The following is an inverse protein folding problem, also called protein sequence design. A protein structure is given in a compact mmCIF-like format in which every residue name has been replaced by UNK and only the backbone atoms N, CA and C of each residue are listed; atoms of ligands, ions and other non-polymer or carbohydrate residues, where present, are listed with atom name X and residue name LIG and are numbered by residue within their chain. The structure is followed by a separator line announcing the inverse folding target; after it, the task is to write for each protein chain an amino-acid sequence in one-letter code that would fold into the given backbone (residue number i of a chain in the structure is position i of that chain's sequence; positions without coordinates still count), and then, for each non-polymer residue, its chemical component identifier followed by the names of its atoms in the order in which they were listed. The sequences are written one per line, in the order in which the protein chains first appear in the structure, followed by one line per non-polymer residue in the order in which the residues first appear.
data_IF_086741314988
#
_entry.id   IF_086741314988
#
_cell.length_a   1.000
_cell.length_b   1.000
_cell.length_c   1.000
_cell.angle_alpha   90.00
_cell.angle_beta   90.00
_cell.angle_gamma   90.00
#
_symmetry.space_group_name_H-M   'P 1'
#
loop_
_entity.id
_entity.type
_entity.pdbx_description
1 polymer ?
#
# COMPACT_ATOMS: atom_id res chain seq x y z
N UNK A 1 -0.39 38.17 -30.09
CA UNK A 1 -0.29 36.48 -30.25
C UNK A 1 0.26 36.26 -30.10
N UNK A 2 1.23 35.18 -28.79
CA UNK A 2 1.79 34.66 -28.80
C UNK A 2 1.23 33.14 -28.21
N UNK A 3 1.33 31.99 -29.08
CA UNK A 3 0.95 30.81 -28.61
C UNK A 3 1.87 30.31 -27.52
N UNK A 4 1.70 29.83 -26.76
CA UNK A 4 2.55 28.92 -25.54
C UNK A 4 2.03 27.43 -25.93
N UNK A 5 2.53 26.40 -26.51
CA UNK A 5 2.44 24.93 -26.44
C UNK A 5 2.76 24.51 -25.00
N UNK A 6 1.69 23.85 -24.53
CA UNK A 6 1.92 23.09 -22.97
C UNK A 6 1.67 21.80 -23.74
N UNK A 7 3.14 21.17 -23.24
CA UNK A 7 3.53 19.29 -23.57
C UNK A 7 2.84 19.00 -21.42
N UNK A 8 2.26 17.90 -21.69
CA UNK A 8 1.76 17.32 -20.38
C UNK A 8 3.03 15.69 -20.27
N UNK A 9 3.67 15.91 -19.37
CA UNK A 9 4.23 14.76 -18.77
C UNK A 9 3.13 13.98 -17.67
N UNK A 10 2.47 13.04 -17.96
CA UNK A 10 1.61 12.21 -16.94
C UNK A 10 2.36 10.99 -16.38
N UNK A 11 3.27 10.93 -15.64
CA UNK A 11 3.67 9.45 -15.45
C UNK A 11 2.89 8.82 -14.84
N UNK A 12 2.53 7.29 -15.40
CA UNK A 12 1.72 6.91 -14.84
C UNK A 12 2.66 5.45 -14.06
N UNK A 13 2.84 5.22 -13.04
CA UNK A 13 3.54 4.37 -12.14
C UNK A 13 2.51 2.93 -11.92
N UNK A 14 3.07 2.04 -12.94
CA UNK A 14 1.94 0.82 -13.18
C UNK A 14 3.60 -0.16 -12.07
N UNK A 15 3.40 -0.09 -10.56
CA UNK A 15 3.94 -1.50 -10.31
C UNK A 15 3.47 -2.89 -10.49
N UNK A 16 3.68 -3.88 -11.12
CA UNK A 16 3.30 -5.04 -10.80
C UNK A 16 4.19 -5.48 -9.70
N UNK A 17 3.39 -6.73 -8.99
CA UNK A 17 3.90 -7.45 -8.04
C UNK A 17 3.25 -8.47 -8.00
N UNK A 18 3.76 -9.82 -8.87
CA UNK A 18 3.36 -11.40 -8.69
C UNK A 18 2.50 -11.80 -7.62
N UNK A 19 1.82 -12.86 -7.66
CA UNK A 19 1.34 -13.88 -6.89
C UNK A 19 2.71 -14.46 -6.22
N UNK A 20 3.13 -14.85 -5.02
CA UNK A 20 3.17 -16.16 -3.93
C UNK A 20 4.12 -15.81 -2.85
N UNK A 21 3.31 -16.06 -1.89
CA UNK A 21 3.56 -16.41 -0.60
C UNK A 21 2.02 -17.03 0.36
N UNK A 22 1.71 -17.91 0.24
CA UNK A 22 2.74 -19.11 1.10
C UNK A 22 2.17 -19.24 2.30
N UNK A 23 1.21 -19.42 2.68
CA UNK A 23 0.71 -19.67 4.15
C UNK A 23 1.63 -20.38 5.42
N UNK A 24 1.97 -19.88 6.10
CA UNK A 24 2.29 -20.34 6.87
C UNK A 24 1.50 -20.53 8.57
N UNK A 25 1.10 -21.55 9.62
CA UNK A 25 0.17 -21.83 10.25
C UNK A 25 1.03 -20.84 11.85
N UNK A 26 0.27 -20.55 12.84
CA UNK A 26 1.14 -19.70 13.99
C UNK A 26 0.93 -21.01 14.96
N UNK A 27 2.29 -21.85 15.35
CA UNK A 27 1.98 -22.87 16.19
C UNK A 27 2.91 -21.71 17.27
N UNK A 28 2.36 -22.07 18.69
CA UNK A 28 2.45 -21.12 19.63
C UNK A 28 4.26 -21.60 20.08
N UNK A 29 4.54 -20.18 21.02
CA UNK A 29 5.73 -20.40 21.61
C UNK A 29 5.97 -20.99 22.72
N UNK A 30 7.56 -21.44 22.78
CA UNK A 30 8.03 -21.68 24.22
C UNK A 30 9.81 -21.93 24.44
N UNK A 31 9.87 -20.62 25.15
CA UNK A 31 11.46 -20.62 25.04
C UNK A 31 12.13 -21.58 25.86
N UNK A 32 13.48 -21.59 25.76
CA UNK A 32 14.22 -22.08 26.26
C UNK A 32 16.36 -21.56 25.36
N UNK A 33 16.57 -20.57 26.12
CA UNK A 33 18.05 -21.10 26.69
C UNK A 33 19.26 -21.65 25.80
N UNK A 34 20.28 -20.91 25.46
CA UNK A 34 21.49 -21.82 25.81
C UNK A 34 22.62 -21.88 24.81
N UNK A 35 23.37 -21.13 24.71
CA UNK A 35 25.16 -21.53 24.77
C UNK A 35 26.07 -21.83 23.54
N UNK A 36 27.18 -20.93 23.42
CA UNK A 36 28.70 -21.38 22.54
C UNK A 36 28.82 -22.46 22.34
N UNK A 37 29.24 -22.56 20.83
CA UNK A 37 30.51 -22.89 20.76
C UNK A 37 31.05 -23.43 19.47
N UNK A 38 31.90 -22.34 18.69
CA UNK A 38 32.81 -22.88 17.31
C UNK A 38 33.35 -23.88 17.61
N UNK A 39 33.51 -24.64 16.28
CA UNK A 39 34.67 -25.46 16.23
C UNK A 39 34.72 -26.00 14.63
N UNK A 40 35.79 -25.84 14.36
CA UNK A 40 36.45 -25.90 13.04
C UNK A 40 36.46 -27.97 12.39
N UNK A 41 36.60 -27.79 11.27
CA UNK A 41 36.88 -28.87 10.14
C UNK A 41 37.72 -30.28 10.45
N UNK A 42 37.26 -31.15 10.65
CA UNK A 42 37.97 -32.17 9.17
C UNK A 42 36.94 -33.54 8.69
N UNK A 43 37.28 -33.47 7.70
CA UNK A 43 36.89 -34.58 7.20
C UNK A 43 37.65 -36.37 7.24
N UNK A 44 36.53 -37.26 6.91
CA UNK A 44 36.59 -38.66 7.03
C UNK A 44 35.87 -39.30 6.61
N UNK A 45 36.40 -39.62 4.98
CA UNK A 45 35.56 -40.46 3.95
C UNK A 45 35.93 -42.20 4.55
N UNK A 46 34.76 -43.15 3.97
CA UNK A 46 34.83 -44.15 3.98
C UNK A 46 33.69 -44.71 3.54
N UNK A 47 33.86 -45.68 2.37
CA UNK A 47 32.62 -46.08 1.53
C UNK A 47 31.25 -47.08 1.82
N UNK A 48 30.94 -47.52 0.96
CA UNK A 48 30.00 -47.51 -0.02
C UNK A 48 28.92 -48.28 -0.15
N UNK A 49 28.17 -47.94 -1.79
CA UNK A 49 27.17 -48.75 -1.98
C UNK A 49 26.02 -48.37 -2.60
N UNK A 50 26.10 -48.25 -4.08
CA UNK A 50 25.19 -48.00 -4.73
C UNK A 50 24.11 -48.43 -5.32
N UNK A 51 22.39 -48.09 -5.69
CA UNK A 51 21.74 -47.92 -6.45
C UNK A 51 20.65 -46.85 -6.51
N UNK A 52 20.43 -45.89 -7.43
CA UNK A 52 19.43 -46.22 -8.35
C UNK A 52 18.41 -45.37 -7.88
N UNK A 53 17.80 -44.16 -8.24
CA UNK A 53 17.32 -42.90 -8.48
C UNK A 53 17.12 -42.56 -9.75
N UNK A 54 16.47 -43.05 -10.49
CA UNK A 54 16.43 -42.11 -11.66
C UNK A 54 15.96 -40.64 -11.70
N UNK A 55 17.06 -40.66 -12.48
CA UNK A 55 17.27 -39.38 -12.45
C UNK A 55 16.87 -38.34 -13.47
N UNK A 56 15.31 -37.74 -12.71
CA UNK A 56 14.86 -36.27 -13.87
C UNK A 56 15.85 -36.11 -14.89
N UNK A 57 15.94 -35.91 -15.93
CA UNK A 57 16.27 -34.59 -16.51
C UNK A 57 16.58 -33.34 -16.10
N UNK A 58 17.43 -33.11 -15.35
CA UNK A 58 17.82 -31.89 -15.21
C UNK A 58 17.93 -31.11 -16.27
N UNK A 59 17.25 -30.19 -17.15
CA UNK A 59 17.63 -29.58 -18.12
C UNK A 59 18.78 -28.96 -17.81
N UNK A 60 20.06 -28.66 -18.75
CA UNK A 60 21.32 -28.65 -18.53
C UNK A 60 21.43 -27.47 -17.86
N UNK A 61 21.87 -27.56 -16.93
CA UNK A 61 22.49 -26.18 -15.99
C UNK A 61 23.46 -25.34 -16.85
N UNK A 62 22.57 -24.22 -17.45
CA UNK A 62 22.99 -23.23 -18.19
C UNK A 62 24.62 -22.93 -17.27
N UNK A 63 25.34 -23.47 -17.09
CA UNK A 63 26.34 -22.75 -16.51
C UNK A 63 26.91 -21.86 -17.03
N UNK A 64 27.52 -20.65 -16.42
CA UNK A 64 27.44 -19.42 -16.74
C UNK A 64 28.57 -19.63 -18.04
N UNK A 65 29.18 -19.85 -19.07
CA UNK A 65 30.34 -19.57 -19.73
C UNK A 65 31.46 -18.83 -19.22
N UNK A 66 32.25 -18.79 -18.98
CA UNK A 66 33.00 -18.11 -18.72
C UNK A 66 33.43 -17.69 -20.00
N UNK A 67 33.31 -15.97 -19.86
CA UNK A 67 33.47 -14.98 -21.10
C UNK A 67 34.99 -14.93 -21.90
N UNK A 68 35.81 -15.78 -21.58
CA UNK A 68 36.72 -15.60 -21.54
C UNK A 68 37.63 -14.69 -20.89
N UNK A 69 39.21 -13.67 -21.03
CA UNK A 69 39.35 -12.99 -20.69
C UNK A 69 39.07 -11.81 -21.10
N UNK A 70 37.12 -11.23 -21.10
CA UNK A 70 36.72 -10.06 -21.84
C UNK A 70 36.84 -8.97 -20.83
N UNK A 71 37.76 -8.39 -21.16
CA UNK A 71 37.71 -6.86 -20.43
C UNK A 71 36.52 -6.07 -20.26
N UNK A 72 35.62 -5.95 -19.56
CA UNK A 72 34.75 -4.96 -19.13
C UNK A 72 35.14 -3.53 -19.29
N UNK A 73 35.17 -2.78 -19.82
CA UNK A 73 35.55 -1.56 -19.71
C UNK A 73 33.98 -0.47 -19.54
N UNK A 74 33.94 0.24 -18.38
CA UNK A 74 33.15 0.88 -17.84
C UNK A 74 33.88 2.62 -17.49
N UNK A 75 33.28 3.35 -18.00
CA UNK A 75 33.69 4.95 -18.28
C UNK A 75 32.62 4.91 -18.17
N UNK A 76 33.05 6.32 -16.96
CA UNK A 76 32.50 7.45 -16.46
C UNK A 76 32.43 8.97 -16.27
N UNK A 77 31.68 9.86 -17.07
CA UNK A 77 31.95 10.85 -17.05
C UNK A 77 31.00 11.60 -16.35
N UNK A 78 31.35 12.24 -14.98
CA UNK A 78 30.39 12.80 -13.85
C UNK A 78 30.05 14.67 -14.38
N UNK A 79 30.43 14.91 -16.04
CA UNK A 79 29.84 15.84 -16.76
C UNK A 79 28.99 15.32 -17.84
N UNK A 80 28.83 14.59 -18.43
CA UNK A 80 27.78 14.10 -19.27
C UNK A 80 26.72 13.61 -18.79
N UNK A 81 25.38 14.20 -19.31
CA UNK A 81 23.75 13.74 -19.19
C UNK A 81 23.66 13.62 -17.29
N UNK A 82 24.04 15.10 -17.09
CA UNK A 82 24.18 14.91 -15.49
C UNK A 82 22.39 15.40 -15.18
N UNK A 83 21.57 14.94 -14.23
CA UNK A 83 20.21 15.26 -14.05
C UNK A 83 20.02 15.04 -12.52
N UNK A 84 19.30 15.51 -11.76
CA UNK A 84 19.08 15.46 -10.61
C UNK A 84 17.96 13.77 -10.19
N UNK A 85 18.59 13.36 -9.21
CA UNK A 85 17.84 12.16 -8.56
C UNK A 85 17.41 12.33 -7.42
N UNK A 86 15.75 12.56 -8.16
CA UNK A 86 14.81 12.52 -6.71
C UNK A 86 15.05 11.26 -5.66
N UNK A 87 15.09 12.40 -4.36
CA UNK A 87 15.19 11.02 -3.30
C UNK A 87 14.34 10.45 -3.10
N UNK A 88 12.81 10.68 -3.53
CA UNK A 88 11.69 9.75 -3.41
C UNK A 88 11.53 8.62 -4.29
N UNK A 89 12.20 8.50 -5.00
CA UNK A 89 12.45 7.09 -5.79
C UNK A 89 13.02 5.72 -4.64
N UNK A 90 13.39 6.34 -3.71
CA UNK A 90 13.77 5.18 -2.44
C UNK A 90 12.77 5.29 -1.32
N UNK A 91 11.76 4.74 -2.00
CA UNK A 91 10.83 4.47 -0.87
C UNK A 91 10.03 2.95 -0.19
N UNK A 92 9.17 3.03 0.34
CA UNK A 92 8.52 2.06 1.22
C UNK A 92 7.11 1.72 1.66
N UNK A 93 6.48 0.66 1.08
CA UNK A 93 5.10 0.47 2.00
C UNK A 93 4.78 0.26 3.31
N UNK A 94 4.19 1.45 4.16
CA UNK A 94 4.09 0.88 5.65
C UNK A 94 5.06 1.69 6.12
N UNK A 95 5.01 1.52 7.57
CA UNK A 95 6.00 2.46 8.50
C UNK A 95 6.97 1.69 8.84
N UNK A 96 6.64 0.42 9.27
CA UNK A 96 7.70 -0.62 10.63
C UNK A 96 7.24 -2.36 9.74
N UNK A 97 7.67 -2.70 8.93
CA UNK A 97 7.98 -3.90 8.72
C UNK A 97 9.22 -4.95 9.24
N UNK A 98 10.26 -4.20 9.41
CA UNK A 98 11.83 -4.56 9.72
C UNK A 98 12.37 -3.56 10.01
N UNK A 99 12.76 -3.89 11.42
CA UNK A 99 14.18 -2.95 12.58
C UNK A 99 15.57 -3.89 11.80
N UNK A 100 16.43 -3.37 11.77
CA UNK A 100 16.67 -1.77 11.22
C UNK A 100 16.17 -1.18 10.17
N UNK A 101 15.33 -0.26 9.78
CA UNK A 101 15.25 -0.16 8.29
C UNK A 101 16.72 0.77 7.77
N UNK A 102 17.33 0.69 6.63
CA UNK A 102 17.93 1.89 6.50
C UNK A 102 17.94 3.29 6.57
N UNK A 103 18.53 4.08 7.24
CA UNK A 103 17.91 5.42 7.75
C UNK A 103 17.98 6.28 6.38
N UNK A 104 17.40 5.40 4.89
CA UNK A 104 17.43 6.18 3.92
C UNK A 104 16.29 6.60 2.74
N UNK A 105 15.55 5.92 3.09
CA UNK A 105 14.16 6.25 2.97
C UNK A 105 13.72 7.70 2.90
N UNK A 106 12.96 8.15 1.76
CA UNK A 106 12.41 9.21 1.66
C UNK A 106 11.03 9.23 1.31
N UNK A 107 10.16 8.67 1.04
CA UNK A 107 9.02 8.10 0.75
C UNK A 107 8.34 7.03 1.22
N UNK A 108 7.31 6.80 2.22
CA UNK A 108 6.37 6.10 2.86
C UNK A 108 4.94 6.32 2.12
N UNK A 109 4.48 4.56 1.98
CA UNK A 109 3.16 5.10 1.21
C UNK A 109 2.26 4.20 2.31
N UNK A 110 1.26 4.67 2.74
CA UNK A 110 0.33 3.94 3.72
C UNK A 110 -1.28 3.89 2.49
N UNK A 111 -1.47 2.17 1.80
CA UNK A 111 -2.04 2.53 0.99
C UNK A 111 -2.15 0.36 0.82
N UNK A 112 -3.06 0.08 -0.45
CA UNK A 112 -2.75 -1.70 -0.75
C UNK A 112 -4.40 -2.09 -0.27
N UNK A 113 -4.63 -3.04 -0.53
CA UNK A 113 -5.96 -3.44 -0.91
C UNK A 113 -6.77 -3.07 0.01
N UNK A 114 -6.02 -3.40 1.73
CA UNK A 114 -7.02 -2.81 2.97
C UNK A 114 -7.77 -1.39 2.43
N UNK A 115 -6.85 -0.66 2.11
CA UNK A 115 -6.82 0.77 2.14
C UNK A 115 -8.28 1.25 1.48
N UNK A 116 -8.72 0.57 0.38
CA UNK A 116 -9.93 0.75 -0.40
C UNK A 116 -11.24 0.96 -0.04
N UNK A 117 -11.31 0.09 1.13
CA UNK A 117 -12.71 0.50 1.77
C UNK A 117 -12.02 0.86 3.62
N UNK A 118 -11.11 1.83 3.71
CA UNK A 118 -10.85 1.80 5.18
C UNK A 118 -11.47 3.45 5.87
N UNK A 119 -12.49 3.28 6.80
CA UNK A 119 -13.36 3.94 7.14
C UNK A 119 -12.57 4.93 8.20
N UNK A 120 -12.07 5.90 8.05
CA UNK A 120 -11.59 6.96 9.06
C UNK A 120 -12.21 6.70 10.45
N UNK A 121 -13.32 6.89 10.16
CA UNK A 121 -14.42 6.80 11.38
C UNK A 121 -14.18 6.15 12.92
N UNK A 122 -13.67 4.81 12.46
CA UNK A 122 -13.97 3.80 13.30
C UNK A 122 -12.62 3.02 13.14
N UNK A 123 -11.93 3.28 12.31
CA UNK A 123 -10.95 2.55 11.75
C UNK A 123 -10.71 1.05 10.91
N UNK A 124 -11.76 0.80 10.96
CA UNK A 124 -12.61 -0.28 9.76
C UNK A 124 -11.74 -0.43 8.82
N UNK A 125 -11.74 -1.46 8.29
CA UNK A 125 -11.29 -2.26 6.66
C UNK A 125 -11.72 -3.35 6.56
N UNK A 126 -11.66 -3.45 4.88
CA UNK A 126 -12.47 -5.30 4.28
C UNK A 126 -10.87 -5.42 3.82
N UNK A 127 -10.86 -6.60 3.92
CA UNK A 127 -9.75 -7.48 3.58
C UNK A 127 -9.95 -7.55 1.82
N UNK A 128 -11.25 -7.42 1.11
CA UNK A 128 -11.54 -8.19 -0.14
C UNK A 128 -11.30 -9.48 -0.31
N UNK A 129 -10.41 -9.98 -1.19
CA UNK A 129 -10.28 -11.41 -1.45
C UNK A 129 -9.11 -12.10 -0.80
N UNK A 130 -8.34 -11.23 -0.30
CA UNK A 130 -6.94 -11.55 0.63
C UNK A 130 -7.64 -12.09 1.77
N UNK A 131 -8.59 -11.79 2.36
CA UNK A 131 -8.53 -12.65 3.54
C UNK A 131 -10.32 -12.61 3.95
N UNK A 132 -10.75 -14.06 3.33
CA UNK A 132 -12.46 -14.25 3.57
C UNK A 132 -13.71 -12.72 3.19
N UNK A 133 -12.94 -11.65 2.59
CA UNK A 133 -13.99 -10.85 2.05
C UNK A 133 -14.45 -10.20 3.89
N UNK A 134 -13.50 -10.14 4.65
CA UNK A 134 -14.18 -10.06 5.92
C UNK A 134 -14.09 -8.23 6.09
N UNK A 135 -14.77 -7.53 6.85
CA UNK A 135 -14.21 -6.05 7.81
C UNK A 135 -13.91 -6.80 9.27
N UNK A 136 -12.57 -6.14 9.39
CA UNK A 136 -12.19 -6.42 10.77
C UNK A 136 -11.00 -5.13 10.89
N UNK A 137 -10.33 -5.19 12.47
CA UNK A 137 -9.36 -4.46 13.12
C UNK A 137 -8.52 -4.35 12.25
N UNK A 138 -8.08 -5.00 11.15
CA UNK A 138 -6.61 -5.45 11.11
C UNK A 138 -5.31 -4.57 10.90
N UNK A 139 -5.91 -3.11 9.98
CA UNK A 139 -4.95 -2.18 10.00
C UNK A 139 -4.86 -1.12 11.40
N UNK A 140 -5.40 -1.96 12.57
CA UNK A 140 -5.40 -1.10 13.70
C UNK A 140 -6.09 0.38 14.15
N UNK A 141 -5.56 0.98 14.89
CA UNK A 141 -6.42 2.66 14.87
C UNK A 141 -7.18 2.51 16.10
N UNK A 142 -7.83 0.97 16.92
CA UNK A 142 -8.59 1.36 17.43
C UNK A 142 -9.90 2.19 17.75
N UNK A 143 -10.16 3.07 18.92
CA UNK A 143 -11.45 3.53 18.32
C UNK A 143 -11.51 5.36 18.39
N UNK A 144 -9.86 5.85 17.88
CA UNK A 144 -9.73 7.00 17.39
C UNK A 144 -9.71 7.64 16.55
N UNK A 145 -11.07 8.30 15.50
CA UNK A 145 -10.78 8.55 13.80
C UNK A 145 -9.58 9.00 13.63
N UNK A 146 -9.43 8.39 12.22
CA UNK A 146 -8.53 8.59 11.63
C UNK A 146 -6.91 8.15 12.23
N UNK A 147 -6.85 7.62 13.37
CA UNK A 147 -5.75 6.80 14.01
C UNK A 147 -4.62 6.38 12.97
N UNK A 148 -5.17 5.44 12.22
CA UNK A 148 -4.33 4.76 10.73
C UNK A 148 -3.29 5.46 10.16
N UNK A 149 -3.95 6.46 9.64
CA UNK A 149 -3.25 7.23 8.07
C UNK A 149 -2.28 8.57 9.65
N UNK A 150 -3.15 8.28 11.01
CA UNK A 150 -2.73 9.38 11.72
C UNK A 150 -1.36 9.43 12.31
N UNK A 151 -1.22 8.13 12.85
CA UNK A 151 0.03 7.36 13.42
C UNK A 151 1.12 7.25 12.62
N UNK A 152 0.68 6.35 11.12
CA UNK A 152 1.50 6.36 10.14
C UNK A 152 2.20 7.88 9.92
N UNK A 153 1.68 8.76 9.54
CA UNK A 153 2.58 10.29 9.21
C UNK A 153 2.99 10.57 10.32
N UNK A 154 2.50 10.35 11.59
CA UNK A 154 3.05 10.74 12.99
C UNK A 154 5.01 10.10 12.55
N UNK A 155 4.92 9.00 12.36
CA UNK A 155 6.21 8.12 12.71
C UNK A 155 6.83 8.38 10.97
N UNK A 156 6.49 8.78 10.13
CA UNK A 156 7.18 9.29 9.00
C UNK A 156 7.49 10.31 8.65
N UNK A 157 6.65 11.35 8.61
CA UNK A 157 6.90 12.71 8.01
C UNK A 157 7.85 13.18 8.57
N UNK A 158 8.82 13.21 9.28
CA UNK A 158 10.05 13.87 9.77
C UNK A 158 11.11 13.27 8.89
N UNK A 159 10.84 12.24 8.28
CA UNK A 159 11.74 11.03 7.18
C UNK A 159 11.99 11.68 6.10
N UNK A 160 10.35 12.27 5.42
CA UNK A 160 10.15 11.92 4.29
C UNK A 160 8.77 12.45 3.89
N UNK A 161 8.43 12.32 2.59
CA UNK A 161 7.01 11.94 1.80
C UNK A 161 6.05 11.08 2.71
N UNK A 162 5.17 11.51 3.19
CA UNK A 162 3.84 10.55 3.81
C UNK A 162 3.13 10.28 2.52
N UNK A 163 2.94 9.53 2.05
CA UNK A 163 1.68 9.33 0.81
C UNK A 163 0.50 8.45 1.32
N UNK A 164 -0.63 8.63 1.80
CA UNK A 164 -1.76 8.58 2.28
C UNK A 164 -2.68 8.00 1.33
N UNK A 165 -3.54 6.99 1.28
CA UNK A 165 -4.70 6.34 0.22
C UNK A 165 -6.24 7.13 0.83
N UNK A 166 -6.74 7.64 -0.05
CA UNK A 166 -8.03 8.10 0.35
C UNK A 166 -8.97 7.11 -0.84
N UNK A 167 -10.22 6.65 0.28
CA UNK A 167 -10.72 5.35 -0.64
C UNK A 167 -11.60 5.83 -1.38
N UNK A 168 -11.99 5.70 -2.93
CA UNK A 168 -12.62 6.51 -4.19
C UNK A 168 -13.77 4.98 -4.44
N UNK A 169 -13.59 3.76 -3.84
CA UNK A 169 -14.29 2.84 -4.23
C UNK A 169 -15.68 3.39 -4.12
N UNK A 170 -16.25 3.70 -3.32
CA UNK A 170 -17.23 4.44 -2.77
C UNK A 170 -17.98 4.00 -1.64
N UNK A 171 -17.80 2.59 -1.12
CA UNK A 171 -17.71 2.02 0.04
C UNK A 171 -16.81 1.90 1.21
N UNK A 172 -17.10 2.28 2.57
CA UNK A 172 -15.88 1.93 3.74
C UNK A 172 -16.42 0.57 4.93
N UNK A 173 -15.81 0.24 5.34
CA UNK A 173 -15.94 -0.68 6.33
C UNK A 173 -17.13 -0.29 7.59
N UNK A 174 -18.33 -0.60 7.83
CA UNK A 174 -19.56 -0.14 8.65
C UNK A 174 -18.88 -0.37 10.55
N UNK A 175 -17.86 -1.73 10.40
CA UNK A 175 -17.56 -2.05 11.56
C UNK A 175 -16.22 -3.50 11.45
N UNK A 176 -15.50 -3.37 12.46
CA UNK A 176 -14.66 -4.41 12.58
C UNK A 176 -14.77 -5.78 13.15
N UNK A 177 -15.68 -6.48 12.84
CA UNK A 177 -16.38 -7.65 13.96
C UNK A 177 -15.53 -8.98 13.42
N UNK A 178 -14.67 -8.99 11.80
CA UNK A 178 -13.73 -10.27 11.81
C UNK A 178 -14.64 -11.68 11.97
N UNK A 179 -15.48 -11.37 11.19
CA UNK A 179 -16.79 -12.81 11.57
C UNK A 179 -16.81 -13.34 10.25
N UNK A 180 -15.68 -13.39 9.25
CA UNK A 180 -15.56 -14.14 7.79
C UNK A 180 -16.33 -13.05 6.77
N UNK A 181 -17.07 -13.61 5.68
CA UNK A 181 -17.48 -13.04 4.45
C UNK A 181 -18.71 -12.07 4.90
N UNK A 182 -18.62 -10.96 4.98
CA UNK A 182 -19.71 -9.76 4.93
C UNK A 182 -21.06 -10.13 4.17
N UNK A 183 -20.80 -10.43 2.58
CA UNK A 183 -22.03 -11.70 1.92
C UNK A 183 -23.02 -12.46 2.64
N UNK A 184 -22.40 -12.98 3.86
CA UNK A 184 -22.89 -13.95 5.05
C UNK A 184 -24.08 -13.17 5.30
N UNK A 185 -23.83 -11.86 5.74
CA UNK A 185 -25.18 -10.91 6.56
C UNK A 185 -26.15 -10.33 4.87
N UNK A 186 -27.56 -10.66 5.96
CA UNK A 186 -28.85 -9.92 4.67
C UNK A 186 -28.40 -8.83 4.56
N UNK A 187 -28.47 -7.92 3.45
CA UNK A 187 -29.07 -6.77 2.93
C UNK A 187 -27.33 -6.03 3.30
N UNK A 188 -25.63 -6.87 3.52
CA UNK A 188 -24.98 -6.51 3.66
C UNK A 188 -24.25 -5.38 3.60
N UNK A 189 -24.34 -4.51 1.93
CA UNK A 189 -23.93 -3.69 1.98
C UNK A 189 -24.27 -2.22 2.11
N UNK A 190 -25.73 -2.39 3.00
CA UNK A 190 -26.26 -0.90 4.09
C UNK A 190 -26.16 -1.80 5.35
N UNK A 191 -26.02 -3.10 5.79
CA UNK A 191 -25.23 -3.19 7.12
C UNK A 191 -23.68 -3.46 7.58
N UNK A 192 -22.93 -3.62 6.75
CA UNK A 192 -21.23 -3.61 6.67
C UNK A 192 -20.43 -2.90 6.12
N UNK A 193 -21.38 -1.89 5.47
CA UNK A 193 -20.55 -0.63 5.00
C UNK A 193 -21.79 0.63 4.65
N UNK A 194 -20.62 1.79 4.84
CA UNK A 194 -20.97 3.25 4.69
C UNK A 194 -20.37 3.65 3.48
N UNK A 195 -21.38 4.47 2.41
CA UNK A 195 -21.41 5.43 1.79
C UNK A 195 -20.02 6.25 1.84
N UNK A 196 -19.25 6.10 1.21
CA UNK A 196 -18.06 7.24 0.92
C UNK A 196 -18.26 8.39 -0.25
N UNK A 197 -18.27 9.60 0.34
CA UNK A 197 -18.20 10.77 -0.23
C UNK A 197 -16.73 11.54 -0.27
N UNK A 198 -16.71 12.43 -1.37
CA UNK A 198 -15.61 13.08 -1.49
C UNK A 198 -15.54 14.58 -0.16
N UNK A 199 -16.79 15.46 -0.25
CA UNK A 199 -16.99 16.40 0.11
C UNK A 199 -18.40 16.26 1.29
N UNK A 200 -17.91 16.34 2.86
CA UNK A 200 -19.66 16.83 3.88
C UNK A 200 -20.28 18.09 2.94
N UNK A 201 -21.49 17.82 2.28
CA UNK A 201 -22.15 19.28 2.14
C UNK A 201 -21.86 20.29 3.43
N UNK A 202 -21.88 20.13 4.76
CA UNK A 202 -21.24 21.19 5.77
C UNK A 202 -20.35 21.23 5.62
N UNK A 203 -19.51 21.34 5.20
CA UNK A 203 -17.97 21.55 5.03
C UNK A 203 -16.88 20.65 5.95
N UNK A 204 -15.45 20.56 5.47
CA UNK A 204 -14.63 19.37 6.10
C UNK A 204 -14.61 19.69 7.48
N UNK A 205 -14.47 18.37 8.04
CA UNK A 205 -14.73 18.65 9.54
C UNK A 205 -13.40 17.05 10.48
N UNK A 206 -12.77 18.03 11.23
CA UNK A 206 -12.12 16.74 11.87
C UNK A 206 -13.02 15.73 13.02
N UNK A 207 -14.07 16.24 13.64
CA UNK A 207 -14.73 15.44 13.83
C UNK A 207 -15.88 14.32 12.86
N UNK A 208 -16.09 13.25 13.33
CA UNK A 208 -16.88 12.54 12.33
C UNK A 208 -18.44 12.53 13.23
N UNK A 209 -19.22 12.16 12.10
CA UNK A 209 -20.60 12.23 12.45
C UNK A 209 -20.81 10.26 12.30
N UNK A 210 -20.29 9.81 13.11
CA UNK A 210 -20.77 8.02 13.15
C UNK A 210 -22.05 7.71 13.61
N UNK A 211 -23.14 8.41 13.51
CA UNK A 211 -24.47 7.79 13.77
C UNK A 211 -24.92 8.24 12.66
N UNK A 212 -24.48 7.80 11.69
CA UNK A 212 -25.28 7.99 10.14
C UNK A 212 -24.81 6.82 8.66
N UNK A 213 -24.89 6.74 7.99
CA UNK A 213 -24.53 5.89 6.98
C UNK A 213 -23.86 6.79 5.30
N UNK A 214 -23.08 7.04 6.25
CA UNK A 214 -22.35 8.52 5.27
C UNK A 214 -20.45 8.21 5.76
N UNK A 215 -20.07 8.51 5.06
CA UNK A 215 -17.95 9.06 5.26
C UNK A 215 -17.88 9.88 4.47
N UNK A 216 -17.30 10.72 4.84
CA UNK A 216 -16.78 12.24 3.92
C UNK A 216 -15.12 11.95 4.20
N UNK A 217 -14.70 11.92 3.06
CA UNK A 217 -12.81 12.07 2.89
C UNK A 217 -12.25 13.00 3.20
N UNK A 218 -13.29 14.23 3.13
CA UNK A 218 -12.65 15.66 3.34
C UNK A 218 -12.38 15.87 5.05
N UNK A 219 -13.12 15.30 5.57
CA UNK A 219 -12.96 14.97 7.26
C UNK A 219 -11.11 14.25 7.57
N UNK A 220 -11.11 13.48 6.54
CA UNK A 220 -9.89 12.54 7.50
C UNK A 220 -8.89 13.68 6.48
N UNK A 221 -8.64 14.22 5.48
CA UNK A 221 -7.77 15.08 4.85
C UNK A 221 -7.76 16.28 5.88
N UNK A 222 -9.20 16.71 6.68
CA UNK A 222 -8.86 18.00 7.24
C UNK A 222 -7.86 17.68 8.48
N UNK A 223 -8.38 16.45 8.70
CA UNK A 223 -7.76 15.64 10.06
C UNK A 223 -6.20 15.77 9.78
N UNK A 224 -5.13 15.36 8.70
CA UNK A 224 -4.07 15.14 8.35
C UNK A 224 -3.52 16.33 7.95
N UNK A 225 -3.92 17.20 7.62
CA UNK A 225 -3.29 18.96 7.40
C UNK A 225 -3.52 19.53 8.72
N UNK A 226 -4.47 19.42 9.51
CA UNK A 226 -4.52 20.44 10.65
C UNK A 226 -3.43 20.10 11.61
N UNK A 227 -2.94 18.38 11.39
CA UNK A 227 -1.85 18.07 12.34
C UNK A 227 -0.53 18.19 11.72
N UNK A 228 -0.19 17.73 10.73
CA UNK A 228 1.08 17.85 9.94
C UNK A 228 1.27 18.83 9.31
N UNK A 229 0.60 20.03 8.19
CA UNK A 229 0.69 20.70 7.33
C UNK A 229 2.13 21.76 7.67
N UNK A 230 2.24 22.05 9.62
CA UNK A 230 3.33 22.80 9.65
C UNK A 230 4.37 22.00 9.40
N UNK A 231 4.43 21.06 9.38
CA UNK A 231 5.66 19.74 9.00
C UNK A 231 6.39 19.67 7.65
N UNK A 232 5.64 20.48 6.67
CA UNK A 232 6.46 20.15 5.35
C UNK A 232 7.33 21.15 5.07
N UNK A 233 8.15 20.30 4.40
CA UNK A 233 9.13 21.26 3.89
C UNK A 233 9.69 21.04 2.52
N UNK A 234 9.54 22.16 1.32
CA UNK A 234 10.01 22.28 0.00
C UNK A 234 9.22 20.70 -0.70
N UNK A 235 9.69 20.21 -1.51
CA UNK A 235 8.81 18.69 -1.80
C UNK A 235 9.58 17.61 -1.70
N UNK A 236 10.00 17.53 -0.61
CA UNK A 236 10.80 15.97 -0.26
C UNK A 236 10.05 15.49 1.73
N UNK A 237 8.90 16.58 2.02
CA UNK A 237 8.64 16.40 3.46
C UNK A 237 7.21 16.62 3.05
N UNK A 238 6.58 16.01 3.36
CA UNK A 238 4.80 16.42 4.03
C UNK A 238 4.21 15.63 3.34
N UNK A 239 3.06 15.81 3.60
CA UNK A 239 1.48 14.46 3.37
C UNK A 239 1.19 14.82 2.11
N UNK A 240 0.84 13.58 1.16
CA UNK A 240 0.69 13.77 0.10
C UNK A 240 -0.87 12.55 -0.02
N UNK A 241 -1.58 12.55 -1.29
CA UNK A 241 -2.35 11.84 -1.28
C UNK A 241 -2.50 11.00 -2.64
N UNK A 242 -2.85 9.70 -2.77
CA UNK A 242 -3.23 8.88 -3.31
C UNK A 242 -4.64 8.35 -3.34
N UNK A 243 -5.53 8.28 -4.84
CA UNK A 243 -6.73 8.08 -4.39
C UNK A 243 -6.94 6.84 -5.24
N UNK A 244 -7.50 6.18 -3.72
CA UNK A 244 -7.45 4.46 -4.22
C UNK A 244 -6.14 3.08 -3.90
N UNK A 245 -6.60 2.05 -4.37
CA UNK A 245 -5.51 1.31 -4.96
C UNK A 245 -6.36 0.74 -5.88
N UNK A 246 -5.38 0.27 -7.50
CA UNK A 246 -5.87 -0.60 -7.98
C UNK A 246 -7.00 -0.56 -8.34
N UNK A 247 -7.46 0.16 -9.13
CA UNK A 247 -9.04 0.66 -9.79
C UNK A 247 -9.59 -0.36 -10.86
N UNK A 248 -8.31 -0.39 -11.32
CA UNK A 248 -8.74 -2.18 -12.50
C UNK A 248 -8.74 -3.44 -11.92
N UNK A 249 -8.30 -3.44 -10.57
CA UNK A 249 -8.18 -4.82 -9.98
C UNK A 249 -9.65 -4.98 -9.03
N UNK A 250 -10.37 -3.92 -8.56
CA UNK A 250 -11.71 -3.98 -8.21
C UNK A 250 -12.55 -4.65 -7.81
N UNK A 251 -12.60 -5.24 -9.02
CA UNK A 251 -13.58 -6.37 -9.52
C UNK A 251 -13.39 -7.61 -8.73
N UNK A 252 -11.91 -8.30 -8.82
CA UNK A 252 -11.63 -8.98 -8.46
C UNK A 252 -11.14 -9.44 -6.70
N UNK A 253 -10.24 -7.68 -6.57
CA UNK A 253 -10.09 -7.78 -5.30
C UNK A 253 -11.20 -7.05 -4.21
N UNK A 254 -12.07 -6.44 -4.30
CA UNK A 254 -13.14 -6.07 -3.44
C UNK A 254 -14.85 -6.50 -4.35
N UNK A 255 -14.79 -7.76 -4.32
CA UNK A 255 -15.95 -8.26 -5.81
C UNK A 255 -17.77 -8.39 -4.78
N UNK A 256 -17.62 -7.92 -3.56
CA UNK A 256 -18.45 -7.48 -2.95
C UNK A 256 -18.90 -6.14 -3.01
N UNK A 257 -18.22 -5.70 -2.90
CA UNK A 257 -18.68 -3.95 -3.54
C UNK A 257 -18.77 -3.78 -5.19
N UNK A 258 -17.79 -4.48 -6.13
CA UNK A 258 -17.64 -4.31 -7.25
C UNK A 258 -18.36 -5.34 -8.41
N UNK A 259 -18.89 -6.75 -7.61
CA UNK A 259 -19.76 -7.47 -8.37
C UNK A 259 -18.76 -8.10 -8.78
N UNK A 260 -18.27 -9.92 -8.23
CA UNK A 260 -17.35 -9.94 -9.11
C UNK A 260 -17.61 -10.82 -10.00
N UNK A 261 -18.72 -11.03 -10.70
CA UNK A 261 -19.29 -11.14 -11.81
C UNK A 261 -19.51 -10.44 -12.86
N UNK A 262 -18.55 -8.82 -12.94
CA UNK A 262 -18.42 -7.68 -13.79
C UNK A 262 -19.89 -6.97 -13.37
N UNK A 263 -21.19 -7.17 -13.36
CA UNK A 263 -22.21 -6.28 -13.15
C UNK A 263 -21.84 -5.17 -12.35
N UNK A 264 -20.72 -4.47 -11.88
CA UNK A 264 -20.30 -2.95 -11.22
C UNK A 264 -18.68 -3.05 -11.66
N UNK A 265 -19.10 -3.61 -12.89
CA UNK A 265 -17.10 -3.31 -13.83
C UNK A 265 -16.53 -2.16 -13.59
N UNK A 266 -15.40 -1.11 -13.83
CA UNK A 266 -15.68 -0.27 -13.32
C UNK A 266 -14.87 0.48 -14.99
N UNK A 267 -15.58 0.83 -15.48
CA UNK A 267 -15.78 2.31 -16.46
C UNK A 267 -14.76 3.24 -16.58
N UNK A 268 -14.19 3.85 -17.33
CA UNK A 268 -12.85 4.90 -17.21
C UNK A 268 -13.74 6.21 -17.00
N UNK A 269 -14.92 6.42 -17.70
CA UNK A 269 -15.63 7.41 -17.37
C UNK A 269 -15.71 7.87 -15.79
N UNK A 270 -16.33 6.79 -15.28
CA UNK A 270 -16.59 6.81 -13.64
C UNK A 270 -15.05 6.50 -12.90
N UNK A 271 -14.23 6.09 -13.13
CA UNK A 271 -12.85 6.27 -12.83
C UNK A 271 -12.37 7.68 -12.57
N UNK A 272 -12.82 8.44 -14.22
CA UNK A 272 -12.04 10.10 -14.52
C UNK A 272 -13.09 10.72 -13.49
N UNK A 273 -14.49 10.38 -13.63
CA UNK A 273 -15.31 11.22 -12.50
C UNK A 273 -15.01 11.01 -10.93
N UNK A 274 -14.87 9.74 -10.42
CA UNK A 274 -14.13 9.50 -9.29
C UNK A 274 -12.70 10.27 -8.74
N UNK A 275 -11.72 10.33 -9.68
CA UNK A 275 -10.33 11.01 -9.70
C UNK A 275 -10.85 12.30 -9.70
N UNK A 276 -11.14 13.11 -10.61
CA UNK A 276 -11.72 14.41 -10.96
C UNK A 276 -12.31 15.07 -9.17
N UNK A 277 -13.24 14.27 -8.93
CA UNK A 277 -14.36 14.62 -7.97
C UNK A 277 -13.17 14.67 -6.36
N UNK A 278 -12.46 13.58 -6.14
CA UNK A 278 -11.53 13.43 -4.95
C UNK A 278 -10.20 14.26 -5.23
N UNK A 279 -9.85 14.01 -6.72
CA UNK A 279 -8.97 15.36 -6.50
C UNK A 279 -8.87 16.65 -6.00
N UNK A 280 -10.13 17.02 -6.26
CA UNK A 280 -10.38 18.66 -5.94
C UNK A 280 -10.93 18.77 -4.73
N UNK A 281 -11.61 17.32 -4.05
CA UNK A 281 -11.82 17.80 -2.89
C UNK A 281 -10.06 17.83 -2.19
N UNK A 282 -8.96 16.92 -2.45
CA UNK A 282 -8.10 16.94 -1.68
C UNK A 282 -7.38 18.67 -2.15
N UNK A 283 -7.43 19.28 -3.35
CA UNK A 283 -6.47 20.25 -3.54
C UNK A 283 -7.43 21.82 -3.06
N UNK A 284 -8.79 21.47 -2.20
CA UNK A 284 -9.68 22.66 -2.27
C UNK A 284 -8.97 22.78 -0.41
N UNK A 285 -8.82 21.50 0.36
CA UNK A 285 -8.77 20.72 1.76
C UNK A 285 -7.28 20.87 2.02
N UNK A 286 -6.29 20.48 0.73
CA UNK A 286 -4.66 20.80 1.57
C UNK A 286 -4.10 21.40 0.08
N UNK A 287 -4.66 22.65 0.12
CA UNK A 287 -4.12 22.97 -1.42
C UNK A 287 -2.37 23.03 -1.30
N UNK A 288 -1.73 22.72 -0.13
CA UNK A 288 -0.45 22.70 0.10
C UNK A 288 0.62 21.08 -0.07
N UNK A 289 -0.72 20.09 -0.08
CA UNK A 289 -0.23 18.63 -0.87
C UNK A 289 0.05 18.65 -1.99
N UNK A 290 0.21 19.66 -2.65
CA UNK A 290 0.02 19.39 -4.07
C UNK A 290 1.46 19.68 -5.31
#
# INVERSE_FOLDING_TARGET
MKTATLWPWMAALLLACGPDAGGMDAGLDDAASGADAGLDASARDAGGGATDAGQRDAGVRLEPGSPGPSDVQVEVDTFADVHAISPLIYGINGAAESTPHPEHYAFFRSGGNRMTAYNWENNASNAGADYFHQNDAFLGGGDTPGEVPRSFVADTISRGVSLVTIPIIGYVAADTLGDGDVGGTPDFLNTRFRRSHANDPSGPSEIPVTDDAEVYQDGMVQLLESRFSSMRAGEHRGVHYSLDNEPDLWAATHPRLRGGDGSLALTYDELWTRTVEYASMVREVAPSAL
#
